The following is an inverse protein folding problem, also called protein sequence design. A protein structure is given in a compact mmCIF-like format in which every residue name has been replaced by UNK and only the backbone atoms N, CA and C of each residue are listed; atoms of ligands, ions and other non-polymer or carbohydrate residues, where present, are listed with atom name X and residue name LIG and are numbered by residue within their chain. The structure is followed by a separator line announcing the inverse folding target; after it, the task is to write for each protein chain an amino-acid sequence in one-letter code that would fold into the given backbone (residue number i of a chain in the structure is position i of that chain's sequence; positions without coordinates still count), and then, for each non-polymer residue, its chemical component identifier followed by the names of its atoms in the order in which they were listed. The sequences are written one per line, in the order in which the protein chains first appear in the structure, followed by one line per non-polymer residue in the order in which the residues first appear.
data_IF_647836035900
#
_entry.id   IF_647836035900
#
_cell.length_a   1.000
_cell.length_b   1.000
_cell.length_c   1.000
_cell.angle_alpha   90.00
_cell.angle_beta   90.00
_cell.angle_gamma   90.00
#
_symmetry.space_group_name_H-M   'P 1'
#
loop_
_entity.id
_entity.type
_entity.pdbx_description
1 polymer ?
#
# COMPACT_ATOMS: atom_id res chain seq x y z
N UNK A 1 -67.26 -11.01 48.94
CA UNK A 1 -68.86 -11.79 48.13
C UNK A 1 -69.26 -10.36 48.65
N UNK A 2 -70.32 -9.98 47.84
CA UNK A 2 -71.30 -9.20 47.16
C UNK A 2 -70.55 -7.95 46.71
N UNK A 3 -71.05 -7.75 45.39
CA UNK A 3 -72.34 -7.57 44.70
C UNK A 3 -72.19 -5.99 43.78
N UNK A 4 -72.78 -6.17 42.59
CA UNK A 4 -73.07 -5.59 41.88
C UNK A 4 -73.38 -4.01 41.18
N UNK A 5 -72.78 -3.06 40.98
CA UNK A 5 -73.10 -2.78 39.45
C UNK A 5 -74.49 -2.04 39.57
N UNK A 6 -74.40 -0.90 38.31
CA UNK A 6 -75.82 -0.04 37.94
C UNK A 6 -76.47 1.00 38.14
N UNK A 7 -76.58 2.22 38.05
CA UNK A 7 -77.02 2.53 36.34
C UNK A 7 -76.90 4.18 36.64
N UNK A 8 -75.37 5.01 35.66
CA UNK A 8 -76.19 5.54 34.43
C UNK A 8 -76.94 7.11 34.67
N UNK A 9 -75.68 8.18 33.89
CA UNK A 9 -76.39 8.43 32.75
C UNK A 9 -75.28 8.75 31.85
N UNK A 10 -75.33 8.05 30.58
CA UNK A 10 -75.44 8.69 29.79
C UNK A 10 -75.53 9.91 29.51
N UNK A 11 -75.12 11.33 28.10
CA UNK A 11 -74.85 10.72 27.17
C UNK A 11 -74.26 11.97 26.81
N UNK A 12 -73.33 11.84 25.69
CA UNK A 12 -72.62 12.97 24.66
C UNK A 12 -71.11 12.46 24.21
N UNK A 13 -70.81 11.77 24.45
CA UNK A 13 -70.57 11.76 22.54
C UNK A 13 -69.06 11.78 22.14
N UNK A 14 -68.34 11.05 21.68
CA UNK A 14 -67.28 10.52 20.98
C UNK A 14 -67.84 10.66 19.39
N UNK A 15 -67.14 11.14 18.90
CA UNK A 15 -66.58 10.67 17.72
C UNK A 15 -66.38 11.76 16.40
N UNK A 16 -64.65 11.97 15.74
CA UNK A 16 -64.07 10.40 15.10
C UNK A 16 -62.83 11.47 14.74
N UNK A 17 -61.88 10.14 14.90
CA UNK A 17 -60.30 9.56 14.43
C UNK A 17 -60.50 10.39 12.95
N UNK A 18 -59.40 10.88 12.67
CA UNK A 18 -57.91 10.58 11.55
C UNK A 18 -57.45 11.79 11.17
N UNK A 19 -55.47 10.97 11.26
CA UNK A 19 -55.07 11.12 10.08
C UNK A 19 -54.49 12.97 9.72
N UNK A 20 -53.51 13.25 10.14
CA UNK A 20 -52.04 14.10 9.74
C UNK A 20 -50.95 13.74 10.03
N UNK A 21 -50.10 12.90 9.42
CA UNK A 21 -48.64 12.30 9.41
C UNK A 21 -47.83 13.78 8.87
N UNK A 22 -47.62 14.61 9.83
CA UNK A 22 -46.62 15.80 9.29
C UNK A 22 -45.41 15.43 9.67
N UNK A 23 -44.91 14.94 8.84
CA UNK A 23 -43.07 15.17 8.61
C UNK A 23 -41.86 15.24 9.23
N UNK A 24 -41.99 14.36 9.71
CA UNK A 24 -40.17 13.38 9.44
C UNK A 24 -39.44 13.93 9.28
N UNK A 25 -39.42 15.38 8.96
CA UNK A 25 -38.02 15.87 8.13
C UNK A 25 -38.14 17.07 8.90
N UNK A 26 -37.10 16.66 9.81
CA UNK A 26 -35.55 17.84 9.88
C UNK A 26 -34.84 17.61 9.39
N UNK A 27 -34.98 18.78 8.36
CA UNK A 27 -33.64 19.11 7.49
C UNK A 27 -32.42 18.87 8.62
N UNK A 28 -31.53 17.82 8.43
CA UNK A 28 -30.36 17.41 8.64
C UNK A 28 -29.50 18.91 8.12
N UNK A 29 -29.85 19.92 8.15
CA UNK A 29 -28.96 20.43 6.96
C UNK A 29 -27.70 20.28 7.13
N UNK A 30 -26.86 19.94 6.87
CA UNK A 30 -25.12 19.20 6.31
C UNK A 30 -24.50 20.58 7.44
N UNK A 31 -24.82 20.70 8.55
CA UNK A 31 -23.44 21.26 9.49
C UNK A 31 -22.42 21.08 8.90
N UNK A 32 -21.71 21.43 7.73
CA UNK A 32 -20.45 21.80 7.67
C UNK A 32 -19.78 22.46 8.40
N UNK A 33 -18.79 21.87 9.22
CA UNK A 33 -17.91 22.86 10.05
C UNK A 33 -17.78 23.99 10.05
N UNK A 34 -18.73 25.05 10.82
CA UNK A 34 -18.55 26.34 11.01
C UNK A 34 -17.24 26.75 10.05
N UNK A 35 -16.01 26.17 10.79
CA UNK A 35 -14.51 26.31 11.11
C UNK A 35 -14.32 26.38 9.29
N UNK A 36 -14.86 24.94 8.56
CA UNK A 36 -14.67 25.05 6.64
C UNK A 36 -15.15 25.74 6.25
N UNK A 37 -16.65 26.41 6.05
CA UNK A 37 -17.15 27.69 5.73
C UNK A 37 -16.35 29.38 6.41
N UNK A 38 -16.08 29.50 7.23
CA UNK A 38 -15.16 30.53 7.67
C UNK A 38 -13.74 30.37 6.97
N UNK A 39 -13.39 28.95 6.78
CA UNK A 39 -12.39 29.16 5.79
C UNK A 39 -12.63 29.89 4.78
N UNK A 40 -13.51 29.49 3.96
CA UNK A 40 -13.98 29.44 2.53
C UNK A 40 -14.38 31.11 2.42
N UNK A 41 -15.38 31.63 3.55
CA UNK A 41 -15.36 32.79 3.83
C UNK A 41 -14.30 33.69 3.91
N UNK A 42 -12.72 33.75 3.75
CA UNK A 42 -11.67 34.31 3.97
C UNK A 42 -11.66 34.93 5.02
N UNK A 43 -12.27 34.78 6.69
CA UNK A 43 -11.96 34.91 7.72
C UNK A 43 -10.63 34.87 8.27
N UNK A 44 -10.19 33.62 8.06
CA UNK A 44 -8.47 33.24 8.03
C UNK A 44 -7.36 34.34 7.76
N UNK A 45 -7.80 35.36 6.51
CA UNK A 45 -7.36 35.91 6.27
C UNK A 45 -7.05 37.51 6.93
N UNK A 46 -8.11 37.51 8.14
CA UNK A 46 -8.62 38.87 8.68
C UNK A 46 -7.03 39.24 9.56
N UNK A 47 -6.73 40.55 9.77
CA UNK A 47 -5.85 41.01 10.14
C UNK A 47 -5.82 40.28 11.94
N UNK A 48 -7.07 40.21 12.59
CA UNK A 48 -7.29 39.79 13.98
C UNK A 48 -6.92 38.61 14.04
N UNK A 49 -6.79 37.58 13.14
CA UNK A 49 -6.64 35.60 13.03
C UNK A 49 -5.28 36.03 12.66
N UNK A 50 -4.94 36.28 11.95
CA UNK A 50 -3.21 36.35 11.24
C UNK A 50 -2.61 36.98 12.74
N UNK A 51 -2.76 38.16 13.52
CA UNK A 51 -2.16 38.38 14.34
C UNK A 51 -2.10 37.39 15.62
N UNK A 52 -3.48 36.83 15.79
CA UNK A 52 -3.64 35.83 16.76
C UNK A 52 -2.61 34.18 16.41
N UNK A 53 -2.25 34.12 15.98
CA UNK A 53 -2.00 32.67 14.76
C UNK A 53 -0.46 32.82 14.42
N UNK A 54 0.41 34.35 14.50
CA UNK A 54 1.34 34.23 13.50
C UNK A 54 2.64 33.51 13.53
N UNK A 55 2.87 32.72 14.65
CA UNK A 55 3.50 31.91 15.23
C UNK A 55 3.71 31.10 14.62
N UNK A 56 2.01 30.57 14.12
CA UNK A 56 1.61 29.00 13.72
C UNK A 56 2.10 29.43 12.34
N UNK A 57 1.40 30.38 11.79
CA UNK A 57 1.52 30.58 10.10
C UNK A 57 3.08 30.62 9.88
N UNK A 58 3.88 31.21 10.62
CA UNK A 58 5.36 30.97 10.54
C UNK A 58 5.61 29.24 10.26
N UNK A 59 5.37 28.74 11.26
CA UNK A 59 5.16 27.30 11.15
C UNK A 59 5.01 26.66 10.34
N UNK A 60 3.61 26.60 9.67
CA UNK A 60 3.04 26.43 7.99
C UNK A 60 4.05 26.95 7.10
N UNK A 61 4.76 28.17 6.97
CA UNK A 61 5.77 28.49 5.80
C UNK A 61 6.68 27.40 6.02
N UNK A 62 7.62 27.41 7.22
CA UNK A 62 8.80 26.12 7.61
C UNK A 62 8.35 25.47 6.65
N UNK A 63 7.04 24.77 7.02
CA UNK A 63 6.76 23.23 6.93
C UNK A 63 7.34 23.65 5.07
N UNK A 64 6.60 24.20 4.53
CA UNK A 64 6.29 24.38 2.65
C UNK A 64 7.83 24.40 2.78
N UNK A 65 8.91 25.22 3.54
CA UNK A 65 10.10 25.51 2.46
C UNK A 65 10.96 24.44 2.81
N UNK A 66 10.67 23.33 3.69
CA UNK A 66 10.82 22.27 3.87
C UNK A 66 10.59 20.79 2.71
N UNK A 67 9.01 21.32 2.53
CA UNK A 67 8.86 20.72 1.40
C UNK A 67 9.09 20.38 0.03
N UNK A 68 9.10 21.83 -0.29
CA UNK A 68 10.07 21.98 -1.26
C UNK A 68 11.45 21.83 -1.52
N UNK A 69 12.65 21.70 -0.32
CA UNK A 69 14.08 21.37 -0.63
C UNK A 69 14.03 20.00 -0.48
N UNK A 70 12.85 19.48 0.17
CA UNK A 70 13.16 17.34 -0.37
C UNK A 70 12.25 17.41 -1.79
N UNK A 71 11.47 18.00 -2.21
CA UNK A 71 11.12 17.65 -3.51
C UNK A 71 12.11 17.79 -4.32
N UNK A 72 12.93 18.68 -4.69
CA UNK A 72 14.65 18.64 -5.32
C UNK A 72 15.33 17.69 -4.99
N UNK A 73 15.60 16.65 -3.99
CA UNK A 73 16.46 15.88 -3.48
C UNK A 73 15.63 13.99 -4.09
N UNK A 74 14.52 14.52 -3.98
CA UNK A 74 13.76 13.15 -4.80
C UNK A 74 14.02 13.02 -6.75
N UNK A 75 14.01 14.07 -7.17
CA UNK A 75 14.62 14.37 -8.47
C UNK A 75 15.69 13.80 -8.87
N UNK A 76 17.19 14.19 -7.92
CA UNK A 76 18.35 13.69 -8.03
C UNK A 76 18.31 12.09 -7.67
N UNK A 77 17.89 11.83 -6.68
CA UNK A 77 17.67 10.22 -5.92
C UNK A 77 16.91 9.51 -7.53
N UNK A 78 16.02 10.17 -8.10
CA UNK A 78 15.60 9.04 -8.93
C UNK A 78 16.61 8.61 -9.84
N UNK A 79 17.24 9.78 -10.81
CA UNK A 79 18.43 9.77 -11.66
C UNK A 79 19.35 8.70 -11.27
N UNK A 80 20.32 9.26 -9.83
CA UNK A 80 20.89 8.13 -9.28
C UNK A 80 20.32 6.59 -9.33
N UNK A 81 19.25 6.49 -8.89
CA UNK A 81 19.13 5.12 -8.85
C UNK A 81 18.71 4.49 -10.54
N UNK A 82 18.58 5.38 -11.11
CA UNK A 82 18.49 4.86 -12.50
C UNK A 82 19.58 4.39 -13.24
N UNK A 83 20.97 5.08 -12.94
CA UNK A 83 21.92 4.94 -13.51
C UNK A 83 22.73 3.87 -12.62
N UNK A 84 22.62 4.25 -11.35
CA UNK A 84 23.39 2.57 -10.67
C UNK A 84 22.33 1.48 -11.14
N UNK A 85 21.42 1.01 -10.91
CA UNK A 85 20.44 0.50 -12.18
C UNK A 85 20.94 -0.21 -13.46
N UNK A 86 21.42 0.53 -13.79
CA UNK A 86 22.06 0.58 -15.17
C UNK A 86 23.59 -0.35 -14.93
N UNK A 87 24.06 0.67 -14.76
CA UNK A 87 25.52 -0.40 -14.11
C UNK A 87 25.60 -1.45 -13.52
N UNK A 88 24.42 -1.92 -12.75
CA UNK A 88 23.84 -3.09 -12.16
C UNK A 88 23.90 -4.18 -13.53
N UNK A 89 23.06 -3.70 -13.94
CA UNK A 89 22.81 -4.81 -15.17
C UNK A 89 23.36 -4.93 -16.62
N UNK A 90 24.56 -3.67 -16.89
CA UNK A 90 25.84 -4.05 -17.58
C UNK A 90 26.90 -5.07 -16.70
N UNK A 91 27.65 -4.59 -15.34
CA UNK A 91 28.01 -5.95 -15.14
C UNK A 91 27.69 -7.58 -15.22
N UNK A 92 26.06 -7.32 -14.63
CA UNK A 92 25.50 -8.33 -14.47
C UNK A 92 25.34 -9.15 -16.30
N UNK A 93 25.48 -8.14 -17.00
CA UNK A 93 25.34 -9.10 -19.19
C UNK A 93 26.75 -9.43 -18.59
N UNK A 94 27.28 -8.80 -18.67
CA UNK A 94 29.35 -9.45 -18.25
C UNK A 94 29.12 -10.45 -17.78
N UNK A 95 28.94 -10.98 -16.70
CA UNK A 95 28.73 -11.88 -15.77
C UNK A 95 27.93 -13.21 -16.28
N UNK A 96 27.02 -12.58 -16.67
CA UNK A 96 26.23 -14.01 -17.45
C UNK A 96 27.21 -14.30 -19.12
N UNK A 97 27.50 -13.57 -19.71
CA UNK A 97 28.33 -13.34 -20.62
C UNK A 97 29.54 -14.55 -20.76
N UNK A 98 30.71 -13.82 -18.91
CA UNK A 98 31.67 -15.11 -19.04
C UNK A 98 31.36 -16.09 -18.65
N UNK A 99 30.05 -15.90 -17.77
CA UNK A 99 29.60 -17.68 -17.30
C UNK A 99 28.97 -18.49 -18.63
N UNK A 100 28.58 -17.76 -19.51
CA UNK A 100 28.59 -18.88 -20.52
C UNK A 100 29.16 -19.25 -21.45
N UNK A 101 30.63 -18.24 -21.93
CA UNK A 101 31.78 -19.12 -22.44
C UNK A 101 32.38 -19.75 -21.27
N UNK A 102 32.25 -19.89 -19.92
CA UNK A 102 32.91 -20.92 -19.64
C UNK A 102 32.04 -22.52 -19.48
N UNK A 103 31.14 -22.05 -19.83
CA UNK A 103 30.08 -23.49 -19.85
C UNK A 103 30.00 -24.31 -20.88
N UNK A 104 30.04 -23.25 -21.88
CA UNK A 104 30.78 -23.89 -23.46
C UNK A 104 31.53 -24.38 -23.51
N UNK A 105 32.93 -23.66 -22.76
CA UNK A 105 34.01 -24.52 -22.85
C UNK A 105 33.65 -25.39 -22.06
N UNK A 106 33.53 -25.53 -20.69
CA UNK A 106 33.30 -26.73 -19.97
C UNK A 106 32.00 -27.52 -20.39
N UNK A 107 31.09 -27.19 -21.76
CA UNK A 107 30.39 -28.34 -22.03
C UNK A 107 31.65 -29.88 -22.56
N UNK A 108 30.73 -30.92 -21.95
CA UNK A 108 31.39 -32.49 -22.14
C UNK A 108 31.29 -32.02 -23.81
N UNK A 109 30.74 -32.16 -24.86
CA UNK A 109 31.16 -32.19 -26.09
C UNK A 109 32.58 -31.39 -26.36
N UNK A 110 32.23 -29.87 -26.44
CA UNK A 110 33.26 -29.44 -26.44
C UNK A 110 35.25 -29.81 -25.63
N UNK A 111 34.64 -30.32 -24.62
CA UNK A 111 36.12 -30.90 -23.80
C UNK A 111 36.76 -32.26 -24.15
N UNK A 112 35.47 -32.91 -24.72
CA UNK A 112 36.20 -34.52 -25.47
C UNK A 112 36.56 -33.85 -26.58
N UNK A 113 36.20 -32.81 -27.75
CA UNK A 113 37.11 -32.31 -28.76
C UNK A 113 38.81 -31.60 -28.51
N UNK A 114 38.40 -30.88 -27.36
CA UNK A 114 39.88 -30.32 -26.90
C UNK A 114 40.52 -31.40 -26.41
N UNK A 115 40.28 -32.34 -25.63
CA UNK A 115 41.28 -33.34 -24.82
C UNK A 115 41.39 -34.58 -25.84
N UNK A 116 40.91 -34.81 -27.10
CA UNK A 116 41.37 -35.58 -28.33
C UNK A 116 42.56 -35.88 -28.95
N UNK A 117 43.69 -34.84 -29.38
CA UNK A 117 44.71 -34.61 -29.69
C UNK A 117 45.51 -35.27 -28.64
N UNK A 118 45.10 -34.71 -27.04
CA UNK A 118 46.25 -35.22 -26.05
C UNK A 118 46.00 -37.10 -25.62
N UNK A 119 45.00 -37.33 -26.26
CA UNK A 119 44.54 -39.29 -26.32
C UNK A 119 43.99 -39.54 -25.01
N UNK A 120 43.40 -38.68 -24.69
CA UNK A 120 42.39 -38.72 -23.18
C UNK A 120 40.60 -39.13 -24.25
N UNK A 121 40.29 -40.04 -23.38
CA UNK A 121 39.04 -40.70 -23.68
C UNK A 121 38.36 -40.44 -22.92
N UNK A 122 36.96 -40.71 -22.63
CA UNK A 122 35.79 -40.26 -22.19
C UNK A 122 35.68 -41.85 -21.49
N UNK A 123 35.32 -42.49 -19.98
CA UNK A 123 34.94 -43.26 -19.57
C UNK A 123 33.86 -43.32 -19.61
N UNK A 124 33.23 -44.86 -20.68
CA UNK A 124 31.58 -45.10 -20.57
C UNK A 124 31.16 -45.91 -20.02
N UNK A 125 32.04 -46.70 -19.13
CA UNK A 125 31.22 -47.45 -18.07
C UNK A 125 30.72 -46.51 -16.83
N UNK A 126 29.44 -47.08 -16.25
CA UNK A 126 28.91 -46.60 -15.18
C UNK A 126 29.87 -46.21 -13.81
N UNK A 127 29.45 -45.44 -12.99
CA UNK A 127 30.52 -45.69 -11.56
C UNK A 127 29.79 -47.02 -10.71
N UNK A 128 30.80 -48.08 -10.55
CA UNK A 128 30.63 -49.48 -9.79
C UNK A 128 31.02 -48.89 -8.29
N UNK A 129 29.53 -48.79 -7.67
CA UNK A 129 29.74 -48.49 -6.26
C UNK A 129 29.92 -49.83 -5.37
N UNK A 130 30.57 -49.91 -4.37
CA UNK A 130 31.21 -51.07 -3.25
C UNK A 130 29.88 -50.97 -2.16
N UNK A 131 28.81 -51.37 -2.12
CA UNK A 131 28.22 -51.42 -0.96
C UNK A 131 28.80 -52.64 -0.14
N UNK A 132 28.93 -52.37 1.18
CA UNK A 132 29.05 -53.29 2.32
C UNK A 132 28.09 -53.89 2.18
N UNK A 133 28.13 -54.96 3.02
CA UNK A 133 27.01 -55.82 3.35
C UNK A 133 26.66 -56.11 4.79
N UNK A 134 27.02 -54.93 5.53
CA UNK A 134 26.38 -55.57 7.00
C UNK A 134 25.48 -56.68 7.22
N UNK A 135 26.43 -57.84 7.88
CA UNK A 135 26.05 -58.85 8.41
C UNK A 135 25.04 -58.85 9.42
N UNK A 136 23.60 -59.34 9.24
CA UNK A 136 23.01 -59.43 10.35
C UNK A 136 23.21 -60.31 11.31
N UNK A 137 23.10 -59.75 12.58
CA UNK A 137 23.41 -59.86 13.72
C UNK A 137 22.64 -60.73 13.77
#
# INVERSE_FOLDING_TARGET
MKGNNYISEKAKQTKAKKSKKKSRFAKAGKKQSQSFVQIMNGDFLTKGFVMNNLAYIFFVIGLMILMVSKGYYVHQLANDISEEEKKVRDVTADFVESKAELEEMTRRTEMIEKLKPLGLKETINPTKVIRIKDKEK
#
